data_IF_285866203457
#
_entry.id   IF_285866203457
#
_cell.length_a   1.000
_cell.length_b   1.000
_cell.length_c   1.000
_cell.angle_alpha   90.00
_cell.angle_beta   90.00
_cell.angle_gamma   90.00
#
_symmetry.space_group_name_H-M   'P 1'
#
loop_
_entity.id
_entity.type
_entity.pdbx_description
1 polymer ?
#
# COMPACT_ATOMS: atom_id res chain seq x y z
N UNK A 1 -18.35 8.15 12.91
CA UNK A 1 -19.10 7.43 13.82
C UNK A 1 -20.53 8.14 14.20
N UNK A 2 -21.05 7.23 14.55
CA UNK A 2 -23.08 7.16 14.04
C UNK A 2 -23.15 7.25 15.91
N UNK A 3 -22.47 6.84 16.12
CA UNK A 3 -23.11 6.62 17.75
C UNK A 3 -22.28 6.17 19.08
N UNK A 4 -21.90 6.17 20.24
CA UNK A 4 -21.02 6.48 21.13
C UNK A 4 -20.43 5.18 22.12
N UNK A 5 -19.62 4.11 21.84
CA UNK A 5 -19.07 3.30 21.92
C UNK A 5 -18.18 3.29 22.98
N UNK A 6 -17.70 2.56 23.59
CA UNK A 6 -16.45 2.45 24.65
C UNK A 6 -15.65 1.96 24.38
N UNK A 7 -14.67 1.75 25.20
CA UNK A 7 -12.95 0.83 24.67
C UNK A 7 -13.05 0.85 23.34
N UNK A 8 -13.34 1.32 22.49
CA UNK A 8 -12.51 1.47 20.77
C UNK A 8 -11.46 2.18 21.03
N UNK A 9 -10.32 1.06 20.28
CA UNK A 9 -9.56 1.81 20.19
C UNK A 9 -9.08 2.73 19.00
N UNK A 10 -7.81 3.49 19.68
CA UNK A 10 -7.79 5.05 19.24
C UNK A 10 -6.81 4.95 17.97
N UNK A 11 -7.49 5.70 16.98
CA UNK A 11 -7.28 5.72 15.15
C UNK A 11 -6.42 6.79 15.15
N UNK A 12 -5.41 7.49 14.58
CA UNK A 12 -5.13 8.20 13.92
C UNK A 12 -6.13 8.87 12.76
N UNK A 13 -5.88 10.53 13.21
CA UNK A 13 -6.28 11.04 12.40
C UNK A 13 -5.66 11.69 11.21
N UNK A 14 -6.59 12.06 9.84
CA UNK A 14 -5.93 12.49 8.60
C UNK A 14 -5.38 13.67 8.79
N UNK A 15 -3.89 14.41 8.24
CA UNK A 15 -3.70 13.46 7.29
C UNK A 15 -2.80 12.65 7.80
N UNK A 16 -2.92 11.10 7.45
CA UNK A 16 -1.74 9.85 8.35
C UNK A 16 -0.55 9.28 7.83
N UNK A 17 -0.03 9.41 8.59
CA UNK A 17 1.74 8.96 8.53
C UNK A 17 1.87 7.73 8.78
N UNK A 18 0.51 6.69 9.97
CA UNK A 18 0.59 5.71 10.39
C UNK A 18 -0.92 5.54 10.76
N UNK A 19 -1.49 3.99 10.77
CA UNK A 19 -2.57 3.65 10.65
C UNK A 19 -2.92 3.71 8.99
N UNK A 20 -2.30 4.01 8.32
CA UNK A 20 -2.04 4.32 6.51
C UNK A 20 -3.22 3.75 6.21
N UNK A 21 -4.51 3.34 5.50
CA UNK A 21 -4.84 2.37 4.48
C UNK A 21 -4.37 3.05 3.05
N UNK A 22 -4.14 1.99 2.16
CA UNK A 22 -3.93 2.12 0.75
C UNK A 22 -5.09 1.43 -0.34
N UNK A 23 -6.01 1.91 -0.61
CA UNK A 23 -6.68 1.36 -1.33
C UNK A 23 -6.34 1.22 -3.01
N UNK A 24 -6.91 0.02 -3.38
CA UNK A 24 -6.79 -0.42 -4.92
C UNK A 24 -7.83 -0.23 -5.67
N UNK A 25 -7.88 0.65 -6.37
CA UNK A 25 -8.81 0.44 -7.52
C UNK A 25 -8.27 -0.16 -8.97
N UNK A 26 -8.77 -0.72 -9.55
CA UNK A 26 -8.40 -2.14 -10.84
C UNK A 26 -9.59 -1.34 -11.67
N UNK A 27 -10.27 -0.28 -11.33
CA UNK A 27 -11.00 0.05 -12.99
C UNK A 27 -12.72 0.44 -12.49
N UNK A 28 -12.76 0.81 -11.56
CA UNK A 28 -13.78 1.22 -11.34
C UNK A 28 -14.63 2.45 -12.12
N UNK A 29 -15.59 2.71 -12.40
CA UNK A 29 -16.21 3.36 -13.18
C UNK A 29 -15.99 4.87 -12.08
N UNK A 30 -16.18 6.18 -13.00
CA UNK A 30 -16.23 7.30 -12.36
C UNK A 30 -17.39 7.33 -11.21
N UNK A 31 -18.58 6.66 -11.41
CA UNK A 31 -19.40 6.85 -10.22
C UNK A 31 -19.52 6.16 -8.99
N UNK A 32 -18.88 4.65 -9.56
CA UNK A 32 -18.22 4.01 -8.37
C UNK A 32 -17.08 4.81 -7.68
N UNK A 33 -16.34 4.87 -8.48
CA UNK A 33 -15.38 6.23 -7.26
C UNK A 33 -16.06 7.50 -6.48
N UNK A 34 -17.17 8.29 -7.06
CA UNK A 34 -17.93 9.07 -6.24
C UNK A 34 -18.81 8.04 -5.25
N UNK A 35 -19.36 6.87 -5.29
CA UNK A 35 -19.81 5.85 -4.23
C UNK A 35 -18.94 5.82 -3.24
N UNK A 36 -17.86 5.31 -3.79
CA UNK A 36 -16.56 4.83 -2.83
C UNK A 36 -16.47 5.98 -1.93
N UNK A 37 -15.94 6.94 -2.39
CA UNK A 37 -15.37 8.36 -1.10
C UNK A 37 -17.25 8.59 -0.50
N UNK A 38 -17.61 8.72 -1.27
CA UNK A 38 -18.90 9.13 0.21
C UNK A 38 -19.43 7.95 1.06
N UNK A 39 -19.20 6.68 1.10
CA UNK A 39 -19.56 5.51 1.47
C UNK A 39 -18.14 5.58 2.34
N UNK A 40 -16.68 5.93 2.57
CA UNK A 40 -15.75 5.48 2.84
C UNK A 40 -14.45 6.43 2.96
N UNK A 41 -14.21 7.15 2.01
CA UNK A 41 -12.95 8.51 1.96
C UNK A 41 -12.56 8.70 3.14
N UNK A 42 -13.09 8.74 4.00
CA UNK A 42 -12.20 9.29 5.48
C UNK A 42 -11.81 7.88 6.00
N UNK A 43 -11.39 7.20 5.53
CA UNK A 43 -10.92 5.61 5.98
C UNK A 43 -9.82 5.26 4.94
N UNK A 44 -9.50 6.39 3.82
CA UNK A 44 -8.75 5.84 2.59
C UNK A 44 -7.44 7.34 2.75
N UNK A 45 -6.24 6.80 2.69
CA UNK A 45 -5.05 7.93 3.09
C UNK A 45 -4.39 8.01 1.68
N UNK A 46 -4.54 6.62 0.66
CA UNK A 46 -4.24 6.93 -1.03
C UNK A 46 -4.64 5.72 -1.91
N UNK A 47 -4.70 5.76 -2.93
CA UNK A 47 -5.21 5.40 -3.65
C UNK A 47 -4.78 4.80 -4.68
N UNK A 48 -4.49 3.08 -5.13
CA UNK A 48 -3.44 2.96 -5.88
C UNK A 48 -4.39 2.73 -7.59
N UNK A 49 -3.87 3.55 -7.88
CA UNK A 49 -4.54 2.63 -9.47
C UNK A 49 -3.94 1.61 -10.43
N UNK A 50 -4.39 0.18 -10.02
CA UNK A 50 -4.03 -1.09 -10.11
C UNK A 50 -2.84 -1.37 -11.28
N UNK A 51 -1.38 -1.98 -11.38
CA UNK A 51 -0.84 -2.32 -12.30
C UNK A 51 -0.50 -1.04 -13.26
N UNK A 52 -1.09 -1.28 -14.34
CA UNK A 52 -1.08 -0.43 -15.62
C UNK A 52 -2.74 0.12 -16.50
N UNK A 53 -3.53 -0.22 -15.22
CA UNK A 53 -4.60 0.35 -15.20
C UNK A 53 -5.03 1.54 -15.67
N UNK A 54 -4.57 2.38 -15.11
CA UNK A 54 -4.56 3.65 -16.00
C UNK A 54 -4.44 3.75 -17.88
N UNK A 55 -3.38 2.68 -17.63
CA UNK A 55 -3.27 2.73 -19.45
C UNK A 55 -4.26 2.84 -20.21
N UNK A 56 -5.19 1.50 -19.72
CA UNK A 56 -6.62 1.72 -20.81
C UNK A 56 -7.92 2.46 -19.69
N UNK A 57 -7.52 3.43 -18.72
CA UNK A 57 -8.43 3.74 -18.35
C UNK A 57 -9.20 5.31 -19.23
N UNK A 58 -10.08 4.86 -20.03
CA UNK A 58 -10.28 5.92 -21.09
C UNK A 58 -11.02 7.28 -20.56
N UNK A 59 -11.62 7.69 -19.39
CA UNK A 59 -11.34 8.79 -18.23
C UNK A 59 -10.72 9.23 -17.31
N UNK A 60 -9.45 9.01 -17.47
CA UNK A 60 -8.42 9.02 -16.42
C UNK A 60 -8.54 10.23 -15.63
N UNK A 61 -7.99 11.00 -16.58
CA UNK A 61 -8.33 12.57 -15.91
C UNK A 61 -9.64 12.76 -15.12
N UNK A 62 -10.64 12.42 -15.63
CA UNK A 62 -11.70 13.05 -14.96
C UNK A 62 -11.61 12.04 -13.86
N UNK A 63 -11.27 10.75 -13.93
CA UNK A 63 -11.38 10.14 -12.42
C UNK A 63 -9.94 10.16 -11.60
N UNK A 64 -9.15 10.71 -11.91
CA UNK A 64 -7.75 11.95 -10.96
C UNK A 64 -8.55 13.00 -10.19
N UNK A 65 -9.31 13.62 -10.72
CA UNK A 65 -10.12 14.95 -10.42
C UNK A 65 -11.11 14.64 -9.43
N UNK A 66 -11.92 13.64 -9.44
CA UNK A 66 -12.55 12.93 -8.30
C UNK A 66 -11.88 12.40 -7.41
N UNK A 67 -10.73 11.82 -6.94
CA UNK A 67 -10.21 11.33 -6.02
C UNK A 67 -9.21 12.40 -5.23
N UNK A 68 -8.96 13.66 -6.43
CA UNK A 68 -7.94 15.05 -6.07
C UNK A 68 -9.32 16.22 -5.33
N UNK A 69 -10.02 16.45 -6.12
CA UNK A 69 -11.55 17.24 -5.02
C UNK A 69 -11.85 16.51 -3.75
N UNK A 70 -11.39 15.21 -3.41
CA UNK A 70 -12.04 14.61 -2.18
C UNK A 70 -10.99 14.82 -1.76
N UNK A 71 -9.34 14.92 -1.78
CA UNK A 71 -8.43 15.10 -0.89
C UNK A 71 -7.75 13.43 -0.74
N UNK A 72 -7.64 13.22 -1.61
CA UNK A 72 -7.74 11.32 -1.67
C UNK A 72 -6.12 12.00 -2.78
N UNK A 73 -5.29 11.11 -2.33
CA UNK A 73 -3.81 11.44 -3.04
C UNK A 73 -3.96 10.35 -3.83
N UNK A 74 -3.60 9.81 -5.37
CA UNK A 74 -3.63 8.76 -6.10
C UNK A 74 -2.40 8.72 -6.61
N UNK A 75 -1.69 7.55 -7.12
CA UNK A 75 -0.62 6.91 -7.87
C UNK A 75 -1.23 6.20 -8.52
N UNK A 76 0.15 5.63 -9.73
CA UNK A 76 0.01 4.77 -10.95
C UNK A 76 0.79 3.24 -10.10
N UNK A 77 0.30 1.92 -10.21
CA UNK A 77 0.86 0.99 -9.92
C UNK A 77 2.45 0.52 -10.79
N UNK A 78 3.19 0.40 -9.78
CA UNK A 78 4.59 0.03 -10.20
C UNK A 78 5.08 -0.60 -11.40
N UNK A 79 3.97 -1.45 -11.57
CA UNK A 79 4.25 -2.01 -13.12
C UNK A 79 4.36 -1.18 -14.06
N UNK A 80 2.98 -0.45 -14.12
CA UNK A 80 3.31 0.71 -15.11
C UNK A 80 4.85 1.55 -15.37
N UNK A 81 5.43 1.36 -14.21
CA UNK A 81 6.85 1.98 -13.94
C UNK A 81 7.80 1.51 -14.58
N UNK A 82 7.51 0.07 -14.71
CA UNK A 82 8.66 -0.94 -15.34
C UNK A 82 8.32 -1.00 -16.66
N UNK A 83 6.56 -0.73 -17.33
CA UNK A 83 6.80 -1.03 -18.44
C UNK A 83 7.58 0.18 -19.03
N UNK A 84 7.59 1.55 -18.47
CA UNK A 84 8.36 2.93 -18.75
C UNK A 84 10.11 2.33 -18.51
N UNK A 85 10.39 1.99 -17.70
CA UNK A 85 11.84 1.62 -17.83
C UNK A 85 12.19 -0.02 -18.80
N UNK A 86 11.69 -0.66 -19.00
CA UNK A 86 11.90 -1.63 -19.60
C UNK A 86 11.99 -0.83 -20.98
N UNK A 87 11.93 -0.48 -21.63
CA UNK A 87 11.39 0.60 -22.51
C UNK A 87 12.57 1.65 -22.99
N UNK A 88 13.26 2.16 -22.42
CA UNK A 88 14.42 3.05 -21.67
C UNK A 88 13.73 4.39 -22.03
N UNK A 89 12.12 4.04 -21.49
CA UNK A 89 11.31 5.69 -21.24
C UNK A 89 10.92 6.39 -20.08
N UNK A 90 12.12 6.66 -19.25
CA UNK A 90 11.93 6.60 -18.01
C UNK A 90 11.64 7.90 -17.72
N UNK A 91 12.14 9.21 -18.79
CA UNK A 91 11.79 10.37 -18.85
C UNK A 91 10.38 10.55 -19.19
N UNK A 92 9.78 9.76 -20.00
CA UNK A 92 8.26 9.64 -20.08
C UNK A 92 7.57 9.03 -19.52
N UNK A 93 8.00 8.48 -18.11
CA UNK A 93 7.31 8.31 -16.81
C UNK A 93 6.93 9.16 -16.19
N UNK A 94 7.95 10.33 -15.90
CA UNK A 94 8.22 11.52 -15.22
C UNK A 94 7.07 12.30 -15.92
N UNK A 95 7.04 12.69 -17.26
CA UNK A 95 5.77 13.78 -18.03
C UNK A 95 4.56 12.93 -17.97
N UNK A 96 4.52 11.56 -17.55
CA UNK A 96 3.19 11.16 -17.23
C UNK A 96 3.08 11.36 -15.88
N UNK A 97 4.00 11.35 -15.09
CA UNK A 97 3.34 12.15 -13.60
C UNK A 97 2.97 14.00 -13.49
N UNK A 98 3.48 14.39 -14.27
CA UNK A 98 3.60 16.02 -14.11
C UNK A 98 2.14 16.11 -14.99
N UNK A 99 1.95 15.33 -16.52
CA UNK A 99 0.73 15.36 -17.03
C UNK A 99 -0.69 15.46 -16.69
N UNK A 100 -0.50 14.43 -15.23
CA UNK A 100 -1.86 14.18 -14.57
C UNK A 100 -1.50 15.21 -13.22
N UNK A 101 -0.59 15.39 -12.89
CA UNK A 101 -0.50 16.61 -11.25
C UNK A 101 -0.04 15.08 -10.38
N UNK A 102 0.66 14.34 -10.75
CA UNK A 102 0.31 13.58 -9.34
C UNK A 102 1.52 13.42 -8.51
N UNK A 103 0.96 13.78 -6.93
CA UNK A 103 2.42 14.04 -6.31
C UNK A 103 3.12 12.68 -5.44
N UNK A 104 2.64 11.70 -6.23
CA UNK A 104 2.96 10.31 -5.78
C UNK A 104 3.62 9.23 -6.86
N UNK A 105 4.68 8.36 -6.76
CA UNK A 105 4.81 7.70 -7.55
C UNK A 105 5.47 6.18 -6.62
N UNK A 106 5.08 4.70 -7.62
CA UNK A 106 5.16 3.85 -6.65
C UNK A 106 6.58 3.72 -7.98
N UNK A 107 7.86 2.74 -7.48
CA UNK A 107 9.06 1.97 -8.38
C UNK A 107 8.99 0.93 -7.70
N UNK A 108 8.84 0.02 -8.46
CA UNK A 108 8.87 -1.57 -8.35
C UNK A 108 9.86 -2.66 -9.39
N UNK A 109 10.45 -3.66 -9.39
CA UNK A 109 10.96 -4.39 -9.91
C UNK A 109 10.56 -5.99 -9.99
N UNK A 110 9.02 -6.07 -10.09
CA UNK A 110 8.48 -6.83 -9.77
C UNK A 110 7.92 -7.94 -11.05
N UNK A 111 8.37 -7.18 -11.90
CA UNK A 111 7.77 -8.05 -13.50
C UNK A 111 9.35 -8.05 -14.31
N UNK A 112 10.39 -7.07 -14.09
CA UNK A 112 11.26 -6.93 -14.87
C UNK A 112 12.78 -7.35 -13.92
N UNK A 113 13.94 -7.74 -14.76
CA UNK A 113 15.03 -7.72 -13.81
C UNK A 113 15.56 -6.49 -14.11
N UNK A 114 15.78 -5.61 -12.63
CA UNK A 114 16.41 -4.45 -12.32
C UNK A 114 17.24 -4.65 -11.69
N UNK A 115 18.59 -3.93 -11.94
CA UNK A 115 19.67 -3.53 -10.69
C UNK A 115 19.49 -3.25 -9.66
N UNK A 116 19.12 -4.04 -8.87
CA UNK A 116 19.09 -2.70 -7.25
C UNK A 116 19.54 -1.58 -6.94
N UNK A 117 20.43 -1.16 -7.80
CA UNK A 117 21.70 0.17 -7.57
C UNK A 117 21.05 1.23 -8.60
N UNK A 118 20.51 0.51 -9.62
CA UNK A 118 19.26 1.42 -10.41
C UNK A 118 17.65 1.35 -10.06
N UNK A 119 16.82 0.29 -9.31
CA UNK A 119 16.15 0.99 -8.50
C UNK A 119 16.13 2.31 -7.98
N UNK A 120 17.19 1.88 -6.82
CA UNK A 120 17.26 3.02 -5.83
C UNK A 120 17.90 4.43 -6.61
N UNK A 121 18.63 4.61 -7.89
CA UNK A 121 18.56 5.64 -8.57
C UNK A 121 17.02 6.16 -9.38
N UNK A 122 17.00 5.55 -9.61
CA UNK A 122 15.09 5.91 -10.27
C UNK A 122 14.55 6.71 -8.95
N UNK A 123 14.70 5.75 -7.35
CA UNK A 123 13.88 6.55 -6.19
C UNK A 123 14.37 7.77 -5.82
N UNK A 124 16.41 7.93 -6.20
CA UNK A 124 16.42 9.20 -5.60
C UNK A 124 16.04 10.50 -6.93
N UNK A 125 15.97 10.32 -8.08
CA UNK A 125 15.52 10.73 -9.04
C UNK A 125 14.00 11.43 -8.61
N UNK A 126 13.05 10.44 -8.48
CA UNK A 126 11.59 10.81 -8.40
C UNK A 126 11.59 11.40 -7.12
N UNK A 127 12.18 11.20 -5.78
CA UNK A 127 12.24 11.54 -5.08
C UNK A 127 12.41 13.00 -4.77
N UNK A 128 12.92 14.25 -5.68
CA UNK A 128 13.32 15.30 -5.96
C UNK A 128 11.85 16.09 -6.03
N UNK A 129 10.72 15.45 -6.87
CA UNK A 129 9.69 15.93 -7.53
C UNK A 129 8.22 15.41 -7.05
N UNK A 130 8.00 14.11 -6.13
CA UNK A 130 7.00 13.56 -6.21
C UNK A 130 7.50 12.77 -5.00
N UNK A 131 6.07 12.27 -3.96
CA UNK A 131 6.64 11.51 -2.90
C UNK A 131 6.84 9.74 -3.59
N UNK A 132 7.25 9.25 -3.13
CA UNK A 132 7.87 7.66 -3.25
C UNK A 132 7.73 6.60 -3.00
N UNK A 133 6.56 5.66 -3.29
CA UNK A 133 6.68 4.48 -2.74
C UNK A 133 7.56 3.31 -3.43
N UNK A 134 8.15 2.79 -2.50
CA UNK A 134 8.65 1.21 -2.86
C UNK A 134 8.89 0.50 -3.14
N UNK A 135 8.30 -0.67 -3.87
CA UNK A 135 8.01 -1.77 -2.98
C UNK A 135 9.43 -3.14 -3.42
N UNK A 136 9.25 -3.24 -2.42
CA UNK A 136 9.80 -4.88 -1.88
C UNK A 136 9.93 -6.29 -2.18
N UNK A 137 10.19 -7.17 -2.82
CA UNK A 137 9.55 -8.33 -2.52
C UNK A 137 9.49 -9.03 -4.58
N UNK A 138 9.18 -10.37 -4.93
CA UNK A 138 8.93 -11.00 -5.96
C UNK A 138 7.63 -11.41 -6.38
N UNK A 139 7.10 -11.07 -7.51
CA UNK A 139 5.96 -11.47 -7.95
C UNK A 139 6.28 -13.11 -8.48
N UNK A 140 7.43 -14.04 -8.53
CA UNK A 140 7.38 -15.29 -8.71
C UNK A 140 7.63 -16.16 -7.58
N UNK A 141 6.19 -16.86 -7.25
CA UNK A 141 6.10 -17.76 -6.28
C UNK A 141 7.85 -18.45 -6.02
N UNK A 142 8.20 -19.25 -7.04
CA UNK A 142 9.93 -19.65 -7.04
C UNK A 142 10.56 -18.81 -6.36
N UNK A 143 10.75 -17.40 -6.69
CA UNK A 143 12.08 -16.52 -6.32
C UNK A 143 11.62 -16.09 -4.49
N UNK A 144 12.36 -16.95 -3.76
CA UNK A 144 12.07 -16.75 -2.72
C UNK A 144 13.38 -16.12 -1.94
N UNK A 145 13.49 -14.65 -1.70
CA UNK A 145 14.05 -13.82 -1.37
C UNK A 145 14.29 -14.11 0.46
N UNK A 146 15.59 -14.49 0.91
CA UNK A 146 15.50 -14.32 2.20
C UNK A 146 15.58 -13.15 2.56
N UNK A 147 15.24 -13.12 4.58
CA UNK A 147 15.26 -12.19 4.98
C UNK A 147 16.24 -10.91 5.24
N UNK A 148 17.24 -11.44 5.32
CA UNK A 148 18.40 -10.65 5.35
C UNK A 148 18.32 -9.48 3.97
N UNK A 149 18.16 -10.00 2.70
CA UNK A 149 18.36 -9.35 1.68
C UNK A 149 16.78 -8.41 1.44
N UNK A 150 15.42 -8.37 1.88
CA UNK A 150 14.69 -7.80 2.34
C UNK A 150 14.65 -6.93 2.90
N UNK A 151 15.53 -6.89 4.24
CA UNK A 151 15.95 -5.84 4.56
C UNK A 151 16.85 -4.96 4.25
N UNK A 152 17.88 -5.63 3.71
CA UNK A 152 18.98 -5.10 2.74
C UNK A 152 18.04 -3.64 1.90
N UNK A 153 17.33 -4.64 0.62
CA UNK A 153 16.83 -3.43 -0.01
C UNK A 153 16.23 -2.65 0.59
N UNK A 154 15.20 -3.02 1.45
CA UNK A 154 13.81 -1.99 2.20
C UNK A 154 15.10 -0.79 2.72
N UNK A 155 15.83 -1.17 3.39
CA UNK A 155 16.76 0.28 4.69
C UNK A 155 17.64 0.70 3.01
N UNK A 156 18.02 0.25 1.92
CA UNK A 156 18.59 0.73 0.24
C UNK A 156 17.42 2.12 0.08
N UNK A 157 16.13 1.28 -0.29
CA UNK A 157 15.67 2.10 -0.69
C UNK A 157 14.46 3.16 0.06
N UNK A 158 14.87 3.04 1.50
CA UNK A 158 14.32 4.12 2.59
C UNK A 158 15.80 4.79 2.10
N UNK A 159 17.13 4.86 2.37
CA UNK A 159 18.23 5.74 2.07
C UNK A 159 18.43 6.21 0.83
N UNK A 160 17.67 5.81 -0.55
CA UNK A 160 17.56 6.31 -1.81
C UNK A 160 16.10 7.82 -1.63
N UNK A 161 15.47 7.41 -0.24
CA UNK A 161 14.31 8.82 -0.47
C UNK A 161 12.72 7.77 -0.40
N UNK A 162 12.86 7.00 -0.63
CA UNK A 162 11.67 6.10 -0.48
C UNK A 162 10.35 6.68 0.63
N UNK A 163 9.80 7.24 1.04
CA UNK A 163 8.90 7.43 2.08
C UNK A 163 7.98 6.17 2.53
N UNK A 164 8.00 5.32 1.91
CA UNK A 164 7.17 4.27 2.58
C UNK A 164 7.53 2.78 1.87
N UNK A 165 7.95 2.19 2.14
CA UNK A 165 8.63 0.34 1.66
C UNK A 165 7.59 -0.32 1.44
N UNK A 166 6.59 -0.74 0.68
CA UNK A 166 5.77 -2.11 0.13
C UNK A 166 5.90 -3.06 0.10
N UNK A 167 5.64 -3.60 0.63
CA UNK A 167 6.17 -5.41 1.30
C UNK A 167 5.11 -6.12 0.42
N UNK A 168 5.63 -6.55 -0.60
CA UNK A 168 4.87 -7.01 -1.99
C UNK A 168 4.02 -8.46 -1.14
N UNK A 169 3.01 -8.51 -1.61
CA UNK A 169 1.88 -9.77 -1.74
C UNK A 169 1.15 -9.89 -3.25
N UNK A 170 1.09 -9.18 -4.16
CA UNK A 170 0.04 -9.00 -5.22
C UNK A 170 -1.11 -8.86 -4.56
N UNK A 171 -1.87 -8.53 -5.51
CA UNK A 171 -3.59 -8.60 -5.23
C UNK A 171 -4.26 -10.14 -4.81
N UNK A 172 -3.68 -10.72 -5.00
CA UNK A 172 -3.97 -11.87 -4.74
C UNK A 172 -3.71 -12.51 -3.10
N UNK A 173 -3.14 -11.62 -2.60
CA UNK A 173 -2.09 -11.94 -1.78
C UNK A 173 -1.60 -13.70 -1.03
N UNK A 174 -0.44 -13.97 -2.05
CA UNK A 174 -0.33 -15.38 -2.02
C UNK A 174 1.53 -15.51 -2.46
N UNK A 175 1.86 -14.41 -2.83
CA UNK A 175 3.61 -14.61 -2.91
C UNK A 175 4.32 -13.13 -1.70
N UNK A 176 5.61 -13.04 -1.79
CA UNK A 176 6.31 -12.36 -1.09
C UNK A 176 6.06 -12.91 0.55
N UNK A 177 5.40 -11.80 0.90
CA UNK A 177 5.13 -11.65 2.28
C UNK A 177 4.09 -13.08 2.69
N UNK A 178 3.41 -13.40 1.67
CA UNK A 178 2.78 -14.48 1.51
C UNK A 178 3.03 -15.91 1.20
N UNK A 179 2.81 -17.32 1.80
CA UNK A 179 2.86 -18.52 1.03
C UNK A 179 1.72 -18.47 -0.02
N UNK A 180 1.82 -19.76 -0.32
CA UNK A 180 0.33 -19.60 -2.12
C UNK A 180 -0.92 -20.10 -1.31
N UNK A 181 -0.76 -20.55 -0.28
CA UNK A 181 -2.10 -21.08 1.12
C UNK A 181 -2.48 -19.72 1.28
N UNK A 182 -1.41 -18.60 1.22
CA UNK A 182 -2.50 -16.94 2.06
C UNK A 182 -1.66 -16.75 3.04
N UNK A 183 -0.98 -18.01 4.04
CA UNK A 183 -0.44 -17.98 5.35
C UNK A 183 0.56 -16.75 5.27
N UNK A 184 0.86 -16.42 6.50
CA UNK A 184 1.95 -15.14 6.58
C UNK A 184 3.28 -15.81 6.58
N UNK A 185 4.25 -15.09 6.16
CA UNK A 185 5.77 -15.55 6.29
C UNK A 185 6.07 -15.18 7.35
N UNK A 186 5.46 -15.55 8.71
CA UNK A 186 5.64 -14.98 10.33
C UNK A 186 6.82 -14.43 10.62
N UNK A 187 7.75 -15.62 10.39
CA UNK A 187 9.33 -15.03 10.39
C UNK A 187 10.36 -14.29 9.53
N UNK A 188 9.77 -13.91 8.60
CA UNK A 188 10.19 -12.64 7.88
C UNK A 188 9.77 -11.82 8.48
N UNK A 189 8.22 -11.02 8.20
CA UNK A 189 7.49 -10.31 9.10
C UNK A 189 8.70 -9.63 10.02
N UNK A 190 8.70 -11.09 11.30
CA UNK A 190 9.05 -10.23 12.34
C UNK A 190 10.81 -9.76 12.34
N UNK A 191 11.74 -10.88 11.10
CA UNK A 191 12.82 -10.21 10.94
C UNK A 191 12.76 -9.14 10.66
N UNK A 192 11.84 -8.53 9.39
CA UNK A 192 12.17 -6.84 9.23
C UNK A 192 11.60 -6.03 9.91
N UNK A 193 10.63 -6.07 10.87
CA UNK A 193 10.75 -5.62 12.02
C UNK A 193 11.61 -5.27 13.32
N UNK A 194 12.53 -6.19 13.28
CA UNK A 194 13.41 -6.00 14.25
C UNK A 194 14.46 -4.81 13.72
N UNK A 195 14.75 -3.97 12.25
CA UNK A 195 15.09 -3.52 11.92
C UNK A 195 14.74 -2.37 10.86
N UNK A 196 13.54 -2.49 10.22
CA UNK A 196 13.07 -1.41 9.50
C UNK A 196 11.72 -0.75 10.29
N UNK A 197 11.74 0.41 10.47
CA UNK A 197 10.73 1.07 11.90
C UNK A 197 9.55 0.72 10.83
N UNK A 198 7.97 0.42 11.93
CA UNK A 198 7.16 0.11 11.12
C UNK A 198 6.22 1.11 10.30
N UNK A 199 6.04 2.26 10.75
CA UNK A 199 5.96 3.65 10.33
C UNK A 199 6.38 3.63 9.41
N UNK A 200 7.53 3.15 8.53
CA UNK A 200 8.31 3.16 7.04
C UNK A 200 7.75 2.07 6.39
N UNK A 201 6.74 1.35 7.07
CA UNK A 201 6.48 0.18 5.74
C UNK A 201 4.74 -0.05 5.65
N UNK A 202 4.83 -0.15 4.76
CA UNK A 202 3.24 -0.38 3.93
C UNK A 202 2.70 -1.98 3.91
N UNK A 203 2.28 -2.59 4.80
CA UNK A 203 1.57 -4.09 4.26
C UNK A 203 0.43 -4.16 3.21
N UNK A 204 1.46 -5.06 2.16
CA UNK A 204 0.00 -5.28 1.27
C UNK A 204 -1.18 -6.91 1.97
N UNK A 205 -1.80 -6.39 2.47
CA UNK A 205 -2.48 -7.42 3.10
C UNK A 205 -4.41 -7.03 2.11
N UNK A 206 -4.73 -7.68 1.50
CA UNK A 206 -5.90 -7.69 0.40
C UNK A 206 -6.58 -8.30 1.17
N UNK A 207 -6.51 -10.09 1.49
CA UNK A 207 -7.21 -10.90 2.23
C UNK A 207 -7.57 -10.53 3.49
N UNK A 208 -8.64 -10.46 4.36
CA UNK A 208 -9.25 -10.16 5.26
C UNK A 208 -8.31 -10.78 6.82
N UNK A 209 -7.85 -12.45 6.12
CA UNK A 209 -7.52 -13.17 7.41
C UNK A 209 -5.61 -12.33 7.51
N UNK A 210 -5.02 -11.90 6.34
CA UNK A 210 -3.63 -10.76 6.32
C UNK A 210 -3.57 -9.81 7.21
N UNK A 211 -5.62 -8.88 6.69
CA UNK A 211 -5.36 -7.94 7.75
C UNK A 211 -5.70 -8.17 8.98
N UNK A 212 -6.41 -9.03 9.66
CA UNK A 212 -6.69 -9.26 10.92
C UNK A 212 -5.36 -10.00 11.89
N UNK A 213 -4.25 -10.73 10.88
CA UNK A 213 -2.70 -11.15 11.38
C UNK A 213 -2.21 -9.83 11.54
N UNK A 214 -2.09 -8.83 10.84
CA UNK A 214 -1.32 -7.79 10.90
C UNK A 214 -1.61 -6.54 11.94
N UNK A 215 -2.89 -6.49 12.01
CA UNK A 215 -4.08 -5.48 13.20
C UNK A 215 -3.54 -6.05 14.28
N UNK A 216 -3.81 -7.79 14.60
CA UNK A 216 -3.43 -8.83 15.62
C UNK A 216 -1.64 -8.50 16.54
N UNK A 217 -0.78 -8.67 15.18
CA UNK A 217 1.04 -8.21 15.53
C UNK A 217 0.85 -6.50 15.81
N UNK A 218 0.29 -5.82 15.53
CA UNK A 218 1.45 -4.18 15.18
C UNK A 218 -0.06 -3.65 16.02
N UNK A 219 -1.41 -3.92 16.21
CA UNK A 219 -2.48 -2.84 16.61
C UNK A 219 -2.68 -2.37 15.59
N UNK A 220 -4.09 -1.25 16.00
CA UNK A 220 -4.82 -0.58 15.02
C UNK A 220 -4.49 0.24 13.85
N UNK A 221 -3.47 0.62 14.32
CA UNK A 221 -2.82 1.58 13.65
C UNK A 221 -1.31 1.19 12.26
N UNK A 222 -1.28 -0.18 12.19
CA UNK A 222 -0.49 -0.53 11.76
C UNK A 222 -0.79 -0.01 10.13
N UNK A 223 -0.08 0.23 8.99
CA UNK A 223 0.10 0.56 7.77
C UNK A 223 -0.42 -1.23 6.85
N UNK A 224 -1.73 -0.90 5.85
CA UNK A 224 -2.25 -1.86 5.36
C UNK A 224 -2.32 -1.07 3.73
N UNK A 225 -1.97 -1.86 2.96
CA UNK A 225 -2.28 -1.96 1.50
C UNK A 225 -2.96 -3.10 0.38
N UNK A 226 -2.94 -2.23 -0.76
CA UNK A 226 -3.84 -3.62 -1.19
C UNK A 226 -5.58 -3.66 -0.61
N UNK A 227 -6.05 -2.56 -0.28
CA UNK A 227 -7.00 -2.66 0.62
C UNK A 227 -8.55 -2.90 -0.52
N UNK A 228 -9.60 -4.05 -1.15
CA UNK A 228 -10.17 -3.27 -2.18
C UNK A 228 -11.26 -2.46 -1.75
N UNK A 229 -11.99 -1.63 -2.38
CA UNK A 229 -13.12 -0.89 -2.08
C UNK A 229 -13.57 -1.34 -1.17
N UNK A 230 -14.59 -2.11 -1.62
CA UNK A 230 -15.68 -3.01 -0.88
C UNK A 230 -15.14 -3.74 1.07
N UNK A 231 -14.25 -3.51 1.13
CA UNK A 231 -13.64 -4.12 2.54
C UNK A 231 -12.97 -2.92 3.22
N UNK A 232 -13.03 -1.76 2.44
CA UNK A 232 -12.35 -0.55 3.47
C UNK A 232 -13.46 -0.60 4.87
N UNK A 233 -14.42 -0.16 4.98
CA UNK A 233 -15.35 -0.61 5.87
C UNK A 233 -14.76 -1.63 7.07
N UNK A 234 -15.16 -2.33 6.22
CA UNK A 234 -15.01 -3.92 6.95
C UNK A 234 -13.60 -4.08 7.86
N UNK A 235 -12.43 -3.42 6.63
CA UNK A 235 -11.08 -3.24 7.58
C UNK A 235 -10.92 -2.20 8.55
N UNK A 236 -11.57 -1.14 8.36
CA UNK A 236 -11.59 -0.13 9.69
C UNK A 236 -12.51 -0.54 10.88
N UNK A 237 -13.60 -1.35 11.21
CA UNK A 237 -14.41 -2.36 11.88
C UNK A 237 -13.42 -3.63 12.43
N UNK A 238 -12.28 -4.34 11.97
CA UNK A 238 -10.89 -4.90 12.30
C UNK A 238 -10.50 -4.02 12.94
N UNK A 239 -9.97 -2.89 12.67
CA UNK A 239 -9.40 -2.12 13.58
C UNK A 239 -9.73 -1.31 14.98
N UNK A 240 -11.02 -1.38 14.92
CA UNK A 240 -11.99 -0.96 15.81
C UNK A 240 -12.22 -2.17 16.77
N UNK A 241 -11.86 -3.32 16.34
CA UNK A 241 -12.52 -4.42 16.95
C UNK A 241 -13.52 -4.55 17.50
N UNK A 242 -14.46 -4.42 16.09
CA UNK A 242 -15.75 -4.41 16.05
C UNK A 242 -16.12 -5.05 15.59
N UNK A 243 -15.42 -6.40 14.92
CA UNK A 243 -15.33 -7.40 14.15
C UNK A 243 -15.27 -8.74 14.63
N UNK A 244 -16.21 -9.85 14.86
CA UNK A 244 -15.52 -10.82 15.58
C UNK A 244 -14.19 -11.71 15.34
N UNK A 245 -13.38 -11.23 14.71
CA UNK A 245 -11.93 -11.75 14.18
C UNK A 245 -10.80 -10.73 15.53
N UNK A 246 -11.64 -9.77 15.79
CA UNK A 246 -10.58 -8.81 16.86
C UNK A 246 -11.22 -8.44 17.67
N UNK A 247 -12.98 -9.33 18.09
CA UNK A 247 -13.72 -8.89 19.21
C UNK A 247 -12.83 -8.45 20.80
N UNK A 248 -12.41 -9.52 20.88
CA UNK A 248 -12.12 -9.59 21.93
C UNK A 248 -10.35 -9.06 22.69
N UNK A 249 -9.61 -9.01 21.10
CA UNK A 249 -8.29 -8.43 21.58
C UNK A 249 -8.16 -7.19 21.93
N UNK A 250 -9.18 -6.07 21.75
CA UNK A 250 -8.75 -4.61 22.23
C UNK A 250 -9.38 -4.16 23.41
N UNK A 251 -10.25 -5.30 23.85
CA UNK A 251 -11.22 -5.06 25.16
C UNK A 251 -10.00 -5.48 26.34
N UNK A 252 -9.09 -6.15 26.78
CA UNK A 252 -8.51 -6.83 27.63
C UNK A 252 -7.27 -5.52 27.82
N UNK A 253 -6.72 -4.84 26.63
CA UNK A 253 -5.75 -3.35 26.54
C UNK A 253 -6.19 -2.32 27.06
N UNK A 254 -7.24 -2.24 27.85
CA UNK A 254 -7.73 -0.79 28.67
C UNK A 254 -7.40 -1.11 30.06
N UNK A 255 -7.08 -2.43 30.39
CA UNK A 255 -6.68 -2.46 32.11
C UNK A 255 -5.37 -2.40 32.07
N UNK A 256 -4.35 -2.22 31.01
CA UNK A 256 -3.22 -1.84 31.66
C UNK A 256 -2.43 -0.54 31.62
#
# INVERSE_FOLDING_TARGET
MNYVLKNVPVRTEKPRTTGYTMAMDKGLSLREVEDFIDSCGDYVDIVKLGWATSYVTKNLSQKLQIYKDAGIPVYLGGTLFEAFVIRGQFEDYQRVLDKFDLAYAEVSDGSITLDHDKKCEYIRILSKDVTVLSEVGSKDAAKIIPPYKWIEQMQQELDAGAWKVIGESREAGNVGLFRDSGEVRQGLVEEILTKIPEEKILWEAPQKAQQVWFIKLLGANVNLGNIAPNEIIPLETIRLGLRGDTFDHFLDMANV
#
